data_IF_915787936797
#
_entry.id   IF_915787936797
#
_cell.length_a   1.000
_cell.length_b   1.000
_cell.length_c   1.000
_cell.angle_alpha   90.00
_cell.angle_beta   90.00
_cell.angle_gamma   90.00
#
_symmetry.space_group_name_H-M   'P 1'
#
loop_
_entity.id
_entity.type
_entity.pdbx_description
1 polymer ?
#
# COMPACT_ATOMS: atom_id res chain seq x y z
N UNK A 1 5.37 22.15 -19.45
CA UNK A 1 4.55 21.34 -19.00
C UNK A 1 5.90 20.16 -18.14
N UNK A 2 5.74 20.36 -16.19
CA UNK A 2 6.88 19.36 -15.26
C UNK A 2 6.20 17.64 -15.41
N UNK A 3 6.70 17.07 -16.15
CA UNK A 3 6.41 15.67 -16.09
C UNK A 3 5.63 14.81 -14.94
N UNK A 4 6.68 15.72 -13.63
CA UNK A 4 6.52 15.04 -12.47
C UNK A 4 5.33 15.65 -11.88
N UNK A 5 5.06 16.82 -12.37
CA UNK A 5 3.49 17.19 -12.12
C UNK A 5 2.61 16.67 -12.20
N UNK A 6 2.73 15.92 -13.46
CA UNK A 6 1.15 15.22 -13.50
C UNK A 6 1.32 13.94 -13.76
N UNK A 7 1.90 13.09 -13.41
CA UNK A 7 2.68 11.62 -12.61
C UNK A 7 1.58 12.36 -11.36
N UNK A 8 1.96 13.14 -10.69
CA UNK A 8 1.28 12.86 -9.30
C UNK A 8 0.03 13.94 -9.23
N UNK A 9 -0.47 14.93 -10.12
CA UNK A 9 -1.63 14.99 -10.44
C UNK A 9 -2.72 13.89 -10.69
N UNK A 10 -2.28 13.00 -11.10
CA UNK A 10 -3.30 11.65 -11.06
C UNK A 10 -3.43 11.13 -10.42
N UNK A 11 -2.65 11.11 -9.23
CA UNK A 11 -3.20 10.52 -7.75
C UNK A 11 -3.51 11.23 -6.56
N UNK A 12 -3.26 12.97 -6.97
CA UNK A 12 -3.82 14.03 -5.69
C UNK A 12 -4.86 14.03 -6.16
N UNK A 13 -4.96 14.13 -7.55
CA UNK A 13 -6.65 14.59 -7.80
C UNK A 13 -8.06 13.43 -6.85
N UNK A 14 -7.42 11.75 -7.24
CA UNK A 14 -8.35 10.92 -6.68
C UNK A 14 -7.95 11.07 -5.17
N UNK A 15 -6.80 10.80 -4.72
CA UNK A 15 -6.22 10.65 -3.09
C UNK A 15 -7.45 12.03 -2.43
N UNK A 16 -7.30 13.12 -2.48
CA UNK A 16 -7.58 14.01 -2.24
C UNK A 16 -9.47 14.30 -2.21
N UNK A 17 -9.73 14.18 -3.65
CA UNK A 17 -10.86 14.26 -4.07
C UNK A 17 -12.27 12.77 -3.94
N UNK A 18 -11.54 11.80 -3.86
CA UNK A 18 -12.40 10.11 -3.87
C UNK A 18 -11.71 9.32 -3.04
N UNK A 19 -10.79 9.16 -2.47
CA UNK A 19 -9.55 8.26 -2.02
C UNK A 19 -10.27 8.44 0.05
N UNK A 20 -9.40 9.08 0.11
CA UNK A 20 -9.25 9.83 1.47
C UNK A 20 -10.34 9.96 2.30
N UNK A 21 -11.07 10.96 1.90
CA UNK A 21 -12.48 11.25 2.63
C UNK A 21 -13.08 9.75 2.83
N UNK A 22 -13.17 8.82 1.61
CA UNK A 22 -14.17 7.41 1.72
C UNK A 22 -13.44 6.84 2.93
N UNK A 23 -12.03 7.11 3.71
CA UNK A 23 -11.77 6.52 4.79
C UNK A 23 -11.73 7.18 6.49
N UNK A 24 -12.59 8.44 5.84
CA UNK A 24 -13.05 8.73 7.54
C UNK A 24 -14.21 7.83 7.99
N UNK A 25 -14.08 8.13 9.41
CA UNK A 25 -14.84 7.07 10.26
C UNK A 25 -14.59 5.63 10.17
N UNK A 26 -13.50 5.42 9.46
CA UNK A 26 -13.17 3.67 9.39
C UNK A 26 -12.70 3.54 11.15
N UNK A 27 -13.63 2.11 11.25
CA UNK A 27 -13.54 2.22 12.54
C UNK A 27 -12.56 0.52 12.92
N UNK A 28 -11.89 0.27 13.83
CA UNK A 28 -11.51 -0.81 14.02
C UNK A 28 -12.16 -2.31 13.51
N UNK A 29 -13.67 -2.03 14.11
CA UNK A 29 -14.57 -3.30 13.62
C UNK A 29 -14.71 -3.53 12.34
N UNK A 30 -14.23 -2.45 11.28
CA UNK A 30 -14.28 -2.20 9.79
C UNK A 30 -13.13 -2.79 9.42
N UNK A 31 -11.86 -2.11 9.86
CA UNK A 31 -10.87 -2.73 9.52
C UNK A 31 -10.66 -4.27 9.45
N UNK A 32 -10.97 -4.87 10.70
CA UNK A 32 -10.63 -5.93 10.71
C UNK A 32 -11.84 -6.98 10.40
N UNK A 33 -12.98 -6.37 9.73
CA UNK A 33 -13.83 -7.01 9.05
C UNK A 33 -13.44 -8.15 7.96
N UNK A 34 -14.01 -9.41 7.80
CA UNK A 34 -13.91 -10.09 6.68
C UNK A 34 -15.10 -10.41 5.94
N UNK A 35 -14.86 -9.34 4.74
CA UNK A 35 -15.94 -10.09 3.95
C UNK A 35 -16.54 -11.33 3.67
N UNK A 36 -15.79 -12.31 3.09
CA UNK A 36 -15.63 -13.74 2.87
C UNK A 36 -15.01 -14.65 3.91
N UNK A 37 -15.87 -15.92 3.65
CA UNK A 37 -14.71 -16.57 4.78
C UNK A 37 -13.47 -17.04 3.77
N UNK A 38 -12.79 -17.46 4.61
CA UNK A 38 -11.51 -17.53 3.87
C UNK A 38 -10.13 -16.61 3.74
N UNK A 39 -10.48 -15.40 3.78
CA UNK A 39 -9.78 -14.22 3.31
C UNK A 39 -8.72 -13.75 4.14
N UNK A 40 -7.73 -12.91 3.50
CA UNK A 40 -6.28 -13.14 4.16
C UNK A 40 -6.77 -11.59 4.89
N UNK A 41 -6.57 -11.27 6.18
CA UNK A 41 -6.07 -10.20 6.64
C UNK A 41 -4.52 -9.89 7.47
N UNK A 42 -4.41 -9.31 8.46
CA UNK A 42 -3.54 -8.53 9.32
C UNK A 42 -4.69 -9.96 11.04
N UNK A 43 -3.13 -10.92 11.13
CA UNK A 43 -3.85 -11.76 12.09
C UNK A 43 -2.90 -11.30 13.49
N UNK A 44 -3.78 -11.26 14.60
CA UNK A 44 -2.80 -11.90 15.93
C UNK A 44 -1.40 -12.88 15.32
N UNK A 45 -0.50 -12.87 15.99
CA UNK A 45 0.48 -13.73 15.67
C UNK A 45 0.05 -14.57 16.69
N UNK A 46 0.27 -15.89 15.69
CA UNK A 46 0.27 -17.31 16.06
C UNK A 46 -1.48 -17.76 15.66
N UNK A 47 -2.38 -16.47 15.24
CA UNK A 47 -3.61 -16.92 14.90
C UNK A 47 -4.03 -17.25 13.06
N UNK A 48 -2.64 -16.75 12.60
CA UNK A 48 -2.82 -16.77 10.87
C UNK A 48 -2.67 -18.12 10.37
N UNK A 49 -3.32 -18.21 9.30
CA UNK A 49 -3.08 -19.64 8.85
C UNK A 49 -2.58 -19.75 7.89
N UNK A 50 -1.91 -19.05 7.35
CA UNK A 50 -1.17 -18.96 5.73
C UNK A 50 0.38 -19.41 6.11
N UNK A 51 1.10 -19.82 5.10
CA UNK A 51 2.48 -20.65 4.99
C UNK A 51 3.38 -19.28 5.53
N UNK A 52 3.20 -18.19 4.76
CA UNK A 52 3.81 -17.11 4.93
C UNK A 52 2.91 -15.71 6.24
N UNK A 53 4.07 -15.51 7.15
CA UNK A 53 3.47 -14.71 7.89
C UNK A 53 4.62 -13.39 8.37
N UNK A 54 4.08 -12.87 8.00
CA UNK A 54 5.31 -11.40 8.12
C UNK A 54 4.74 -9.67 9.00
N UNK A 55 5.76 -9.46 9.71
CA UNK A 55 5.70 -8.58 10.96
C UNK A 55 6.20 -8.80 11.53
N UNK A 56 6.60 -7.85 12.51
CA UNK A 56 7.67 -8.03 13.94
C UNK A 56 6.96 -7.88 15.51
N UNK A 57 5.49 -7.04 15.03
CA UNK A 57 4.69 -6.86 16.62
C UNK A 57 3.80 -7.89 16.18
N UNK A 58 2.68 -7.47 17.24
CA UNK A 58 1.71 -8.26 17.65
C UNK A 58 0.62 -8.67 16.58
N UNK A 59 0.98 -8.05 15.56
CA UNK A 59 -0.16 -8.78 14.41
C UNK A 59 0.87 -9.29 13.20
N UNK A 60 1.04 -9.87 12.23
CA UNK A 60 1.19 -10.62 11.03
C UNK A 60 0.22 -10.43 10.05
N UNK A 61 0.74 -10.31 8.64
CA UNK A 61 -0.10 -9.74 7.48
C UNK A 61 0.35 -11.40 6.75
N UNK A 62 -1.43 -11.83 6.67
CA UNK A 62 -1.09 -13.24 6.00
C UNK A 62 -0.75 -13.12 4.69
N UNK A 63 -0.14 -14.07 3.80
CA UNK A 63 0.44 -14.15 2.46
C UNK A 63 0.68 -15.70 2.17
N UNK A 64 1.10 -15.83 0.91
CA UNK A 64 1.72 -16.91 0.19
C UNK A 64 2.39 -16.12 -0.93
N UNK A 65 3.41 -17.06 -1.12
CA UNK A 65 4.10 -17.03 -1.83
C UNK A 65 5.06 -18.42 -2.76
N UNK A 66 4.44 -18.94 -4.21
CA UNK A 66 3.43 -18.24 -5.06
C UNK A 66 1.88 -17.86 -4.05
N UNK A 67 1.43 -16.86 -4.54
CA UNK A 67 -0.65 -17.06 -4.48
C UNK A 67 -0.98 -18.01 -4.90
N UNK A 68 -1.75 -18.50 -3.92
CA UNK A 68 -2.84 -19.26 -4.79
C UNK A 68 -3.76 -19.30 -5.86
N UNK A 69 -4.30 -20.06 -6.06
CA UNK A 69 -5.70 -19.44 -7.40
C UNK A 69 -6.70 -20.50 -7.23
N UNK A 70 -7.69 -19.36 -7.39
CA UNK A 70 -7.82 -18.02 -7.26
C UNK A 70 -6.81 -17.40 -5.86
N UNK A 71 -6.35 -16.05 -5.54
CA UNK A 71 -6.28 -15.40 -4.52
C UNK A 71 -7.66 -15.18 -3.73
N UNK A 72 -7.19 -14.78 -2.35
CA UNK A 72 -8.04 -15.42 -1.38
C UNK A 72 -8.12 -13.42 -1.95
N UNK A 73 -9.62 -13.22 -1.25
CA UNK A 73 -9.89 -11.50 -1.27
C UNK A 73 -9.16 -11.34 0.10
N UNK A 74 -9.18 -9.85 0.08
CA UNK A 74 -8.46 -9.60 1.44
C UNK A 74 -9.44 -8.57 2.95
N UNK A 75 -8.70 -8.51 3.96
CA UNK A 75 -9.42 -7.19 4.36
C UNK A 75 -9.24 -5.91 3.96
N UNK A 76 -9.72 -5.03 4.93
CA UNK A 76 -9.60 -3.62 4.81
C UNK A 76 -8.03 -3.12 5.38
N UNK A 77 -7.63 -3.56 6.86
CA UNK A 77 -6.37 -4.08 7.65
C UNK A 77 -5.30 -4.68 6.35
N UNK A 78 -5.56 -5.71 5.90
CA UNK A 78 -4.40 -6.40 4.35
C UNK A 78 -3.84 -5.43 4.18
N UNK A 79 -5.46 -4.61 2.96
CA UNK A 79 -4.82 -3.92 2.30
C UNK A 79 -4.33 -2.72 2.43
N UNK A 80 -4.69 -1.92 3.27
CA UNK A 80 -3.76 -0.90 4.04
C UNK A 80 -1.97 -1.36 4.15
N UNK A 81 -2.30 -2.06 5.16
CA UNK A 81 -0.58 -2.98 5.50
C UNK A 81 0.01 -3.06 4.20
N UNK A 82 -0.55 -3.86 2.79
CA UNK A 82 0.14 -3.67 1.36
C UNK A 82 0.19 -2.35 1.07
N UNK A 83 -0.30 -1.52 0.51
CA UNK A 83 -0.35 -0.36 0.52
C UNK A 83 0.97 0.62 1.48
N UNK A 84 1.03 0.75 2.56
CA UNK A 84 1.85 1.19 3.57
C UNK A 84 3.20 0.25 2.96
N UNK A 85 3.12 -0.85 3.46
CA UNK A 85 4.54 -1.75 3.23
C UNK A 85 4.90 -1.60 1.71
N UNK A 86 4.37 -2.58 0.71
CA UNK A 86 4.68 -3.11 -0.29
C UNK A 86 4.99 -1.79 -1.32
N UNK A 87 3.72 -0.90 -1.14
CA UNK A 87 3.75 -0.30 -2.60
C UNK A 87 4.29 1.07 -2.09
N UNK A 88 4.19 1.67 -0.26
CA UNK A 88 4.89 3.16 -0.35
C UNK A 88 6.11 2.66 0.52
N UNK A 89 5.79 2.54 1.52
CA UNK A 89 7.42 2.14 2.32
C UNK A 89 8.70 1.88 1.60
N UNK A 90 8.17 0.10 0.85
CA UNK A 90 9.71 -0.23 0.46
C UNK A 90 9.98 0.94 -0.50
N UNK A 91 9.34 1.58 -1.34
CA UNK A 91 9.87 2.62 -2.53
C UNK A 91 10.47 3.81 -2.13
N UNK A 92 9.83 4.46 -0.66
CA UNK A 92 9.92 5.53 0.09
C UNK A 92 11.95 5.11 0.27
N UNK A 93 12.15 3.81 1.15
CA UNK A 93 13.06 3.19 1.47
C UNK A 93 14.50 3.18 0.17
N UNK A 94 13.94 2.65 -0.81
CA UNK A 94 14.89 2.61 -2.09
C UNK A 94 15.46 3.60 -2.36
N UNK A 95 14.32 4.25 -2.48
CA UNK A 95 14.13 6.07 -3.34
C UNK A 95 14.56 6.90 -2.96
N UNK A 96 14.35 7.19 -1.93
CA UNK A 96 14.07 8.71 -1.34
C UNK A 96 14.60 8.55 0.22
N UNK A 97 15.09 7.49 0.49
CA UNK A 97 16.33 7.39 1.76
C UNK A 97 15.32 7.43 2.88
N UNK A 98 13.98 6.56 3.09
CA UNK A 98 13.39 6.38 4.10
C UNK A 98 14.00 5.37 4.87
N UNK A 99 13.40 5.04 5.97
CA UNK A 99 13.91 3.80 7.06
C UNK A 99 13.38 2.27 6.07
N UNK A 100 14.45 1.49 6.34
CA UNK A 100 14.13 0.33 5.82
C UNK A 100 12.36 -0.16 6.20
N UNK A 101 12.10 -0.78 5.32
CA UNK A 101 10.97 -1.40 5.08
C UNK A 101 10.42 -2.29 4.56
N UNK A 102 10.11 -4.01 5.16
CA UNK A 102 9.63 -4.66 4.45
C UNK A 102 8.43 -5.57 5.03
N UNK A 103 7.96 -6.39 4.43
CA UNK A 103 7.08 -7.36 5.18
C UNK A 103 7.19 -8.23 6.57
N UNK A 104 8.45 -8.31 6.35
CA UNK A 104 8.69 -9.45 7.67
C UNK A 104 9.07 -8.53 8.78
N UNK A 105 9.70 -7.55 8.83
CA UNK A 105 10.22 -6.66 9.77
C UNK A 105 9.12 -5.49 10.42
N UNK A 106 8.43 -4.86 9.24
CA UNK A 106 7.21 -4.07 9.77
C UNK A 106 6.15 -4.58 11.05
N UNK A 107 6.18 -3.35 11.83
CA UNK A 107 5.35 -3.31 13.05
C UNK A 107 4.22 -2.82 12.07
N UNK A 108 2.93 -3.55 12.03
CA UNK A 108 1.66 -3.15 10.97
C UNK A 108 0.93 -2.57 12.04
N UNK A 109 0.01 -1.54 12.01
CA UNK A 109 -0.65 -0.74 12.76
C UNK A 109 -1.84 -1.48 13.23
N UNK A 110 -2.18 -1.59 14.53
CA UNK A 110 -3.03 -2.58 14.88
C UNK A 110 -4.82 -1.59 14.81
N UNK A 111 -4.84 -0.37 14.39
CA UNK A 111 -6.02 0.57 15.08
C UNK A 111 -6.40 0.90 13.23
N UNK A 112 -7.18 1.43 13.22
CA UNK A 112 -7.09 2.02 11.69
C UNK A 112 -7.59 3.26 12.10
N UNK A 113 -7.19 3.82 13.23
CA UNK A 113 -6.75 4.80 12.94
C UNK A 113 -5.40 5.41 12.99
N UNK A 114 -4.04 4.14 13.29
CA UNK A 114 -2.86 4.22 12.98
C UNK A 114 -2.50 3.95 11.78
N UNK A 115 -3.19 3.15 11.56
CA UNK A 115 -2.96 2.67 9.81
C UNK A 115 -3.35 4.02 8.71
N UNK A 116 -4.21 4.48 9.04
CA UNK A 116 -4.45 5.86 8.20
C UNK A 116 -3.31 7.14 8.69
N UNK A 117 -3.04 7.40 9.96
CA UNK A 117 -2.03 7.76 10.02
C UNK A 117 -0.78 7.73 9.24
N UNK A 118 -0.38 6.71 9.52
CA UNK A 118 0.63 6.03 8.53
C UNK A 118 0.67 5.80 7.15
N UNK A 119 -0.53 5.81 6.63
CA UNK A 119 -0.93 5.84 5.24
C UNK A 119 -0.66 7.39 4.46
N UNK A 120 -1.47 8.38 5.35
CA UNK A 120 -0.94 9.65 5.21
C UNK A 120 0.63 10.07 5.09
N UNK A 121 1.12 9.90 5.70
CA UNK A 121 2.50 10.01 6.05
C UNK A 121 3.50 9.54 4.82
N UNK A 122 3.39 8.15 4.52
CA UNK A 122 3.75 7.83 3.04
C UNK A 122 3.06 8.38 1.81
N UNK A 123 1.87 8.45 2.07
CA UNK A 123 1.32 8.90 0.60
C UNK A 123 2.01 10.35 0.46
N UNK A 124 2.27 11.45 1.38
CA UNK A 124 2.65 12.50 1.63
C UNK A 124 4.55 12.50 1.07
N UNK A 125 5.17 11.07 1.81
CA UNK A 125 6.82 11.27 1.04
C UNK A 125 7.19 10.61 0.10
N UNK A 126 6.01 9.68 -0.85
CA UNK A 126 5.81 9.15 -2.03
C UNK A 126 5.62 10.45 -2.88
N UNK A 127 4.70 11.28 -2.52
CA UNK A 127 4.36 12.66 -3.95
C UNK A 127 5.39 13.46 -3.93
N UNK A 128 5.57 13.90 -2.31
CA UNK A 128 6.90 14.84 -2.71
C UNK A 128 8.36 14.09 -3.39
N UNK A 129 8.22 13.06 -3.12
CA UNK A 129 9.89 12.38 -3.56
C UNK A 129 9.54 12.21 -5.28
N UNK A 130 8.50 11.91 -5.80
CA UNK A 130 8.22 12.11 -7.43
C UNK A 130 8.72 13.71 -7.91
N UNK A 131 7.50 14.58 -7.00
CA UNK A 131 8.10 15.84 -7.45
C UNK A 131 9.36 16.36 -7.24
N UNK A 132 10.49 15.24 -6.45
CA UNK A 132 11.51 15.87 -6.29
C UNK A 132 12.23 15.94 -7.22
N UNK A 133 12.36 14.72 -8.26
CA UNK A 133 12.36 14.37 -9.59
C UNK A 133 12.78 15.16 -10.77
N UNK A 134 13.43 15.91 -11.78
CA UNK A 134 13.45 16.32 -12.93
C UNK A 134 13.30 15.16 -13.88
N UNK A 135 13.16 15.76 -15.15
CA UNK A 135 13.10 14.54 -16.25
C UNK A 135 13.90 13.65 -16.66
N UNK A 136 15.45 14.11 -16.18
CA UNK A 136 16.32 13.63 -16.45
C UNK A 136 16.22 12.08 -15.27
N UNK A 137 16.03 12.51 -14.33
CA UNK A 137 15.88 11.59 -13.09
C UNK A 137 14.69 10.65 -13.18
N UNK A 138 13.31 11.15 -14.13
CA UNK A 138 12.42 10.70 -14.31
C UNK A 138 12.59 9.51 -15.70
N UNK A 139 13.92 9.77 -16.29
CA UNK A 139 13.91 8.91 -17.41
C UNK A 139 15.36 7.68 -17.33
N UNK A 140 16.27 8.22 -16.35
CA UNK A 140 16.95 7.05 -15.58
C UNK A 140 16.57 6.27 -15.58
N UNK A 141 17.43 4.75 -15.20
CA UNK A 141 16.82 3.29 -14.99
C UNK A 141 16.47 3.37 -13.53
N UNK A 142 15.29 2.95 -12.92
CA UNK A 142 15.01 2.54 -11.76
C UNK A 142 16.19 1.80 -10.45
N UNK A 143 17.45 1.47 -11.03
CA UNK A 143 18.24 0.36 -10.36
C UNK A 143 18.05 -0.53 -9.39
N UNK A 144 18.93 -1.12 -9.15
CA UNK A 144 18.59 -2.61 -8.63
C UNK A 144 18.05 -2.89 -7.84
N UNK A 145 16.92 -2.13 -6.86
CA UNK A 145 16.21 -2.41 -5.53
C UNK A 145 15.00 -2.94 -6.11
N UNK A 146 14.87 -2.16 -7.90
CA UNK A 146 13.30 -2.77 -8.38
C UNK A 146 13.88 -4.70 -9.10
N UNK A 147 14.99 -4.80 -8.78
CA UNK A 147 15.21 -6.28 -9.31
C UNK A 147 15.26 -6.77 -10.42
N UNK A 148 14.44 -7.43 -11.43
CA UNK A 148 14.19 -7.38 -13.29
C UNK A 148 14.09 -6.64 -13.92
N UNK A 149 13.34 -4.85 -13.28
CA UNK A 149 12.96 -3.71 -13.56
C UNK A 149 13.74 -2.88 -13.48
N UNK A 150 14.95 -2.95 -12.62
CA UNK A 150 15.85 -2.24 -12.44
C UNK A 150 16.70 -1.25 -13.72
N UNK A 151 16.24 -2.00 -15.43
CA UNK A 151 16.96 -1.89 -16.14
C UNK A 151 15.22 -0.41 -17.34
N UNK A 152 14.53 -0.34 -16.43
CA UNK A 152 13.00 0.31 -16.88
C UNK A 152 13.29 2.07 -15.99
N UNK A 153 12.95 2.98 -16.63
CA UNK A 153 12.60 4.50 -16.50
C UNK A 153 12.16 4.17 -15.00
N UNK A 154 12.38 5.54 -14.24
CA UNK A 154 12.08 5.63 -12.84
C UNK A 154 10.67 5.94 -13.28
N UNK A 155 10.08 6.63 -13.96
CA UNK A 155 8.56 7.11 -15.09
C UNK A 155 8.00 5.85 -14.42
N UNK A 156 8.59 4.80 -14.92
CA UNK A 156 7.54 3.34 -14.58
C UNK A 156 7.05 2.96 -13.28
N UNK A 157 8.24 3.15 -13.00
CA UNK A 157 8.07 2.60 -11.28
C UNK A 157 6.73 3.88 -10.42
N UNK A 158 7.19 4.86 -10.78
CA UNK A 158 6.26 6.07 -10.45
C UNK A 158 4.56 5.70 -10.80
N UNK A 159 4.31 5.55 -12.56
CA UNK A 159 2.62 5.26 -12.50
C UNK A 159 2.48 3.83 -11.78
N UNK A 160 3.46 2.91 -12.38
CA UNK A 160 2.77 1.67 -11.56
C UNK A 160 2.82 1.78 -10.53
N UNK A 161 3.31 2.52 -9.37
CA UNK A 161 2.95 2.90 -7.36
C UNK A 161 1.94 3.15 -7.49
N UNK A 162 1.26 4.65 -8.69
CA UNK A 162 -0.09 5.18 -8.75
C UNK A 162 -0.91 4.32 -9.10
N UNK A 163 -0.72 3.27 -9.97
CA UNK A 163 -1.68 2.15 -9.90
C UNK A 163 -2.20 1.50 -8.78
N UNK A 164 -1.22 1.19 -8.18
CA UNK A 164 -1.36 0.33 -7.35
C UNK A 164 -2.45 1.05 -6.09
N UNK A 165 -2.02 2.16 -5.80
CA UNK A 165 -2.46 2.95 -4.82
C UNK A 165 -4.49 3.12 -5.63
N UNK A 166 -4.18 3.63 -6.08
CA UNK A 166 -5.84 3.43 -7.32
C UNK A 166 -6.47 2.51 -7.04
N UNK A 167 -6.04 1.45 -7.47
CA UNK A 167 -5.98 -0.40 -7.52
C UNK A 167 -6.62 -0.50 -6.21
N UNK A 168 -5.97 -0.57 -5.28
CA UNK A 168 -6.09 -1.03 -3.33
C UNK A 168 -6.95 -0.27 -2.98
N UNK A 169 -7.09 0.85 -2.93
CA UNK A 169 -7.74 2.13 -3.06
C UNK A 169 -9.00 2.02 -3.53
N UNK A 170 -9.73 2.02 -4.47
CA UNK A 170 -10.94 1.41 -5.20
C UNK A 170 -11.56 0.08 -4.22
N UNK A 171 -10.81 -0.88 -3.79
CA UNK A 171 -11.33 -1.88 -3.58
C UNK A 171 -11.74 -1.86 -1.64
N UNK A 172 -10.47 -1.43 -1.00
CA UNK A 172 -11.04 -0.72 0.29
C UNK A 172 -12.56 -0.03 -0.14
N UNK A 173 -12.77 1.09 -0.50
CA UNK A 173 -13.63 2.08 -0.69
C UNK A 173 -14.93 0.96 -1.05
N UNK A 174 -15.19 0.03 -1.83
CA UNK A 174 -15.92 -1.16 -1.89
C UNK A 174 -16.08 -1.87 -0.97
N UNK A 175 -15.33 -2.36 0.11
CA UNK A 175 -15.14 -2.95 1.05
C UNK A 175 -16.17 -1.94 2.29
N UNK A 176 -15.65 -0.78 2.28
CA UNK A 176 -16.79 -0.05 3.23
C UNK A 176 -18.03 0.45 2.43
N UNK A 177 -18.42 0.29 1.42
CA UNK A 177 -19.54 -0.09 1.28
C UNK A 177 -20.25 -1.29 1.11
N UNK A 178 -19.65 -2.53 1.15
CA UNK A 178 -20.39 -3.44 1.71
C UNK A 178 -20.71 -3.71 2.92
N UNK A 179 -19.81 -3.15 3.44
CA UNK A 179 -19.44 -3.42 5.36
C UNK A 179 -20.89 -2.07 5.72
N UNK A 180 -21.05 -1.13 5.50
CA UNK A 180 -22.62 -0.49 5.20
C UNK A 180 -23.32 -1.47 5.33
N UNK A 181 -23.36 -1.91 4.58
CA UNK A 181 -24.97 -2.81 4.04
C UNK A 181 -24.95 -4.63 4.25
N UNK A 182 -23.94 -4.69 5.76
CA UNK A 182 -23.82 -6.42 6.03
C UNK A 182 -25.23 -6.07 6.67
#
# INVERSE_FOLDING_TARGET
MKVAAEVVDQIDWHWTSQLRPRFEGLTDEEYFWEPVRGCWSLRPRGTATTPLQGGSGDYVIEFAAPPPEPAPVTTIGWRLGHIIVGVLGARIASHFGGPPVDYMSYDYPVTAADALGRLDSMYMAWRDGVLSKDEVALAAPVGPAEGPWAEKPFLTLALHINRELLHHGAEIALLRDLYAWR
#
